data_IF_169386861286
#
_entry.id   IF_169386861286
#
_cell.length_a   1.000
_cell.length_b   1.000
_cell.length_c   1.000
_cell.angle_alpha   90.00
_cell.angle_beta   90.00
_cell.angle_gamma   90.00
#
_symmetry.space_group_name_H-M   'P 1'
#
loop_
_entity.id
_entity.type
_entity.pdbx_description
1 polymer ?
#
# COMPACT_ATOMS: atom_id res chain seq x y z
N UNK A 1 23.15 0.21 -6.25
CA UNK A 1 22.02 0.39 -6.89
C UNK A 1 21.53 -1.26 -8.01
N UNK A 2 20.40 -2.06 -7.74
CA UNK A 2 20.44 -2.67 -8.80
C UNK A 2 19.69 -2.32 -10.17
N UNK A 3 19.16 -1.63 -9.60
CA UNK A 3 18.52 -0.20 -11.51
C UNK A 3 19.50 0.79 -11.59
N UNK A 4 20.03 1.22 -12.28
CA UNK A 4 20.68 2.13 -12.66
C UNK A 4 19.73 3.78 -13.02
N UNK A 5 18.37 3.03 -13.02
CA UNK A 5 17.01 4.27 -12.99
C UNK A 5 15.69 3.68 -12.14
N UNK A 6 14.84 3.89 -11.70
CA UNK A 6 14.03 3.59 -11.43
C UNK A 6 13.19 3.30 -12.44
N UNK A 7 12.24 2.03 -11.96
CA UNK A 7 11.94 1.04 -13.37
C UNK A 7 10.38 1.92 -12.85
N UNK A 8 9.52 1.95 -14.38
CA UNK A 8 8.03 2.19 -14.08
C UNK A 8 7.33 1.34 -13.03
N UNK A 9 7.40 -0.20 -13.36
CA UNK A 9 6.91 -0.95 -12.59
C UNK A 9 7.77 -2.37 -11.91
N UNK A 10 7.40 -2.68 -11.24
CA UNK A 10 8.64 -3.83 -10.43
C UNK A 10 7.22 -5.30 -10.61
N UNK A 11 7.77 -6.57 -10.58
CA UNK A 11 7.59 -7.76 -10.52
C UNK A 11 6.66 -7.83 -9.73
N UNK A 12 4.97 -8.41 -9.96
CA UNK A 12 4.53 -8.81 -8.72
C UNK A 12 4.27 -10.54 -8.95
N UNK A 13 4.62 -11.15 -8.49
CA UNK A 13 4.15 -12.79 -8.98
C UNK A 13 3.14 -13.48 -8.41
N UNK A 14 1.64 -12.94 -9.10
CA UNK A 14 0.60 -13.01 -9.07
C UNK A 14 -0.07 -14.07 -8.95
N UNK A 15 0.69 -15.36 -9.92
CA UNK A 15 0.57 -16.91 -10.07
C UNK A 15 1.06 -17.79 -8.43
N UNK A 16 2.46 -17.37 -7.83
CA UNK A 16 2.77 -17.50 -6.95
C UNK A 16 1.79 -17.11 -5.36
N UNK A 17 1.28 -15.97 -5.36
CA UNK A 17 0.52 -15.39 -4.01
C UNK A 17 -0.41 -16.01 -4.75
N UNK A 18 -1.18 -16.55 -5.39
CA UNK A 18 -2.52 -17.31 -5.10
C UNK A 18 -2.58 -18.66 -4.85
N UNK A 19 -1.40 -19.25 -5.12
CA UNK A 19 -0.75 -20.39 -4.44
C UNK A 19 -0.21 -20.44 -3.39
N UNK A 20 0.33 -18.85 -2.63
CA UNK A 20 0.48 -18.47 -1.42
C UNK A 20 -0.84 -18.94 -0.31
N UNK A 21 -1.79 -18.06 -1.07
CA UNK A 21 -3.10 -17.87 -0.25
C UNK A 21 -3.64 -19.18 -0.31
N UNK A 22 -3.77 -20.06 -1.32
CA UNK A 22 -4.66 -21.17 -1.27
C UNK A 22 -4.20 -22.11 -0.39
N UNK A 23 -2.57 -22.22 0.21
CA UNK A 23 -2.58 -22.75 1.19
C UNK A 23 -2.47 -22.18 2.95
N UNK A 24 -3.43 -21.03 2.78
CA UNK A 24 -3.54 -20.03 4.30
C UNK A 24 -4.60 -20.61 4.98
N UNK A 25 -4.66 -21.58 5.54
CA UNK A 25 -5.69 -21.75 6.68
C UNK A 25 -5.88 -21.16 7.51
N UNK A 26 -6.73 -20.79 8.65
CA UNK A 26 -6.79 -20.02 10.04
C UNK A 26 -6.17 -20.35 11.15
N UNK A 27 -5.72 -21.80 10.58
CA UNK A 27 -5.62 -22.50 11.99
C UNK A 27 -3.91 -22.81 12.48
N UNK A 28 -3.09 -22.50 11.49
CA UNK A 28 -1.48 -22.83 11.45
C UNK A 28 -0.50 -21.99 10.71
N UNK A 29 -0.72 -20.72 10.29
CA UNK A 29 -0.07 -20.01 10.07
C UNK A 29 0.51 -19.16 10.08
N UNK A 30 0.62 -17.96 11.09
CA UNK A 30 1.08 -17.01 12.14
C UNK A 30 2.69 -16.76 11.49
N UNK A 31 2.96 -17.71 11.43
CA UNK A 31 4.60 -18.08 10.49
C UNK A 31 4.83 -18.01 8.96
N UNK A 32 3.88 -17.77 7.97
CA UNK A 32 3.85 -18.68 6.94
C UNK A 32 4.49 -17.56 6.22
N UNK A 33 5.51 -17.87 5.28
CA UNK A 33 6.09 -16.64 4.73
C UNK A 33 6.08 -17.22 3.14
N UNK A 34 6.58 -16.33 2.32
CA UNK A 34 5.96 -16.78 0.60
C UNK A 34 7.72 -17.47 0.49
N UNK A 35 7.95 -18.42 -0.20
CA UNK A 35 8.88 -18.80 -0.50
C UNK A 35 9.41 -18.54 -2.11
N UNK A 36 9.04 -16.85 -2.63
CA UNK A 36 8.89 -16.86 -3.66
C UNK A 36 9.55 -14.90 -3.81
N UNK A 37 10.70 -13.96 -4.23
CA UNK A 37 10.92 -13.45 -4.08
C UNK A 37 10.38 -12.08 -5.11
N UNK A 38 9.65 -11.24 -5.18
CA UNK A 38 9.02 -10.14 -6.28
C UNK A 38 9.20 -8.95 -5.51
N UNK A 39 8.23 -8.03 -5.88
CA UNK A 39 8.63 -6.40 -5.45
C UNK A 39 8.06 -6.63 -3.81
N UNK A 40 6.81 -7.56 -3.74
CA UNK A 40 6.32 -6.98 -2.19
C UNK A 40 6.90 -8.42 -0.98
N UNK A 41 7.53 -9.27 -1.39
CA UNK A 41 8.30 -10.14 -0.71
C UNK A 41 9.91 -9.38 -0.47
N UNK A 42 10.03 -8.46 -1.16
CA UNK A 42 11.37 -7.94 -1.02
C UNK A 42 11.26 -6.28 0.30
N UNK A 43 12.15 -6.79 0.89
CA UNK A 43 12.60 -5.98 1.65
C UNK A 43 12.99 -4.23 1.80
N UNK A 44 12.44 -3.60 0.90
CA UNK A 44 12.76 -2.26 0.65
C UNK A 44 13.60 -1.64 1.32
N UNK A 45 12.62 -1.18 2.54
CA UNK A 45 13.17 -0.88 3.76
C UNK A 45 14.29 -0.77 5.08
N UNK A 46 14.96 -2.24 4.78
CA UNK A 46 15.99 -2.60 5.78
C UNK A 46 17.74 -2.23 5.73
N UNK A 47 17.48 -0.66 4.51
CA UNK A 47 18.67 -0.18 4.25
C UNK A 47 18.44 1.37 4.65
N UNK A 48 17.01 1.69 4.44
CA UNK A 48 16.59 3.53 4.73
C UNK A 48 16.05 3.80 6.58
N UNK A 49 17.41 4.48 6.40
CA UNK A 49 17.29 4.93 8.19
C UNK A 49 16.02 5.91 7.91
N UNK A 50 14.73 5.54 8.80
CA UNK A 50 13.88 5.71 8.81
C UNK A 50 13.71 6.08 10.26
N UNK A 51 13.18 7.27 11.04
CA UNK A 51 13.23 7.75 12.50
C UNK A 51 10.98 7.29 12.36
N UNK A 52 11.19 6.10 13.13
CA UNK A 52 9.49 5.85 13.15
C UNK A 52 9.18 6.51 13.98
N UNK A 53 9.67 6.86 15.15
CA UNK A 53 8.76 7.66 16.40
C UNK A 53 8.27 8.97 16.15
N UNK A 54 9.36 9.21 14.81
CA UNK A 54 8.74 10.92 14.00
C UNK A 54 7.64 10.48 13.36
N UNK A 55 7.62 9.42 12.10
CA UNK A 55 6.98 9.08 11.16
C UNK A 55 5.12 8.94 12.06
N UNK A 56 5.68 8.44 13.09
CA UNK A 56 3.99 7.91 14.08
C UNK A 56 3.64 9.33 14.49
N UNK A 57 4.48 10.34 14.53
CA UNK A 57 3.94 11.44 15.50
C UNK A 57 3.70 12.40 13.52
N UNK A 58 3.67 11.88 12.85
CA UNK A 58 3.50 12.80 11.51
C UNK A 58 2.00 12.41 11.19
N UNK A 59 2.18 10.85 11.13
CA UNK A 59 0.98 10.31 11.09
C UNK A 59 -0.65 10.90 11.68
N UNK A 60 0.03 10.53 12.99
CA UNK A 60 -1.32 11.29 14.43
C UNK A 60 -1.58 12.56 13.98
N UNK A 61 -0.71 13.38 13.45
CA UNK A 61 -1.10 14.65 13.20
C UNK A 61 -2.41 14.84 11.85
N UNK A 62 -2.54 13.52 11.41
CA UNK A 62 -3.31 13.35 10.17
C UNK A 62 -4.62 12.71 10.11
N UNK A 63 -4.41 11.78 10.78
CA UNK A 63 -5.61 10.37 10.82
C UNK A 63 -5.38 9.75 12.76
N UNK A 64 -6.03 9.70 13.12
CA UNK A 64 -6.42 8.78 14.67
C UNK A 64 -5.89 7.40 14.46
N UNK A 65 -5.39 6.94 15.32
CA UNK A 65 -4.72 5.25 15.39
C UNK A 65 -6.52 4.32 15.64
N UNK A 66 -6.26 3.59 15.07
CA UNK A 66 -7.18 2.35 14.93
C UNK A 66 -7.82 1.91 16.52
N UNK A 67 -8.91 1.83 17.01
CA UNK A 67 -9.36 2.06 18.58
C UNK A 67 -9.53 0.29 18.56
N UNK A 68 -9.42 -0.84 17.44
CA UNK A 68 -9.81 -2.33 18.09
C UNK A 68 -8.07 -2.80 18.02
N UNK A 69 -6.84 -2.17 17.76
CA UNK A 69 -6.21 -2.93 17.80
C UNK A 69 -5.06 -2.32 18.40
N UNK A 70 -3.90 -3.11 19.23
CA UNK A 70 -2.81 -2.48 19.63
C UNK A 70 -1.39 -2.02 18.27
N UNK A 71 -1.86 -2.58 17.60
CA UNK A 71 -0.73 -2.75 16.20
C UNK A 71 -0.63 -1.12 15.46
N UNK A 72 0.49 -0.72 14.76
CA UNK A 72 1.08 0.72 14.56
C UNK A 72 -0.22 0.76 13.18
N UNK A 73 -1.27 0.73 13.21
CA UNK A 73 -2.44 1.03 12.49
C UNK A 73 -3.32 2.48 12.68
N UNK A 74 -3.48 3.10 11.35
CA UNK A 74 -4.76 4.37 11.25
C UNK A 74 -5.49 4.41 10.63
N UNK A 75 -7.26 4.71 11.26
CA UNK A 75 -8.50 4.66 10.66
C UNK A 75 -9.21 6.21 10.90
N UNK A 76 -9.73 6.52 9.74
CA UNK A 76 -10.71 7.67 10.01
C UNK A 76 -12.19 6.95 10.78
N UNK A 77 -11.90 6.32 12.07
CA UNK A 77 -12.92 5.85 12.70
C UNK A 77 -14.38 6.86 12.62
N UNK A 78 -15.20 6.76 12.51
CA UNK A 78 -16.71 7.46 12.18
C UNK A 78 -16.34 8.85 11.61
N UNK A 79 -15.18 9.08 10.78
CA UNK A 79 -15.66 10.06 10.17
C UNK A 79 -16.37 10.17 8.49
N UNK A 80 -16.28 11.09 7.92
CA UNK A 80 -17.26 11.13 6.26
C UNK A 80 -16.38 9.87 5.65
N UNK A 81 -15.11 10.23 5.65
CA UNK A 81 -14.35 9.76 4.59
C UNK A 81 -13.39 8.51 5.35
N UNK A 82 -13.06 6.99 4.54
CA UNK A 82 -12.73 5.89 4.80
C UNK A 82 -11.29 5.88 4.68
N UNK A 83 -10.21 6.19 5.20
CA UNK A 83 -9.12 6.59 5.55
C UNK A 83 -8.20 5.57 5.74
N UNK A 84 -7.57 5.43 5.67
CA UNK A 84 -6.68 4.33 6.60
C UNK A 84 -4.96 4.33 6.41
N UNK A 85 -3.82 4.35 7.18
CA UNK A 85 -2.59 3.89 7.32
C UNK A 85 -2.38 2.63 8.30
N UNK A 86 -1.27 1.46 7.51
CA UNK A 86 -0.68 0.53 8.07
C UNK A 86 0.83 0.66 8.24
N UNK A 87 1.74 0.41 8.95
CA UNK A 87 3.03 0.47 9.42
C UNK A 87 3.36 -0.81 10.09
N UNK A 88 3.81 -1.79 9.15
CA UNK A 88 4.57 -2.83 9.68
C UNK A 88 5.88 -2.64 9.88
N UNK A 89 6.11 -3.10 11.49
CA UNK A 89 7.49 -2.89 11.96
C UNK A 89 8.48 -4.71 12.13
N UNK A 90 9.65 -4.42 11.56
CA UNK A 90 10.01 -5.87 11.32
C UNK A 90 10.01 -6.53 12.96
N UNK A 91 10.10 -8.08 13.51
CA UNK A 91 10.36 -8.85 14.97
C UNK A 91 10.65 -8.03 15.56
N UNK A 92 11.82 -7.26 15.42
CA UNK A 92 12.93 -6.63 16.22
C UNK A 92 12.35 -5.02 16.29
N UNK A 93 11.56 -4.79 15.58
CA UNK A 93 11.16 -2.64 15.89
C UNK A 93 12.48 -2.08 15.09
N UNK A 94 13.40 -2.27 14.51
CA UNK A 94 14.64 -2.17 14.07
C UNK A 94 14.11 -1.27 13.24
N UNK A 95 13.46 -1.60 11.70
CA UNK A 95 13.47 -1.04 10.84
C UNK A 95 11.70 -1.78 10.66
N UNK A 96 11.13 -1.18 9.72
CA UNK A 96 9.84 -0.94 8.80
C UNK A 96 9.74 -2.08 7.63
N UNK A 97 9.01 -2.51 7.64
CA UNK A 97 8.62 -4.26 6.44
C UNK A 97 7.78 -3.59 5.71
N UNK A 98 6.74 -2.60 6.06
CA UNK A 98 5.86 -2.13 5.11
C UNK A 98 5.24 -0.95 6.09
N UNK A 99 4.88 -0.08 4.89
CA UNK A 99 4.27 1.21 4.95
C UNK A 99 3.05 0.98 3.81
N UNK A 100 1.86 0.98 3.76
CA UNK A 100 0.73 1.54 3.29
C UNK A 100 -0.01 2.78 3.67
N UNK A 101 -0.54 2.91 2.67
CA UNK A 101 -1.78 3.95 3.11
C UNK A 101 -3.30 3.30 1.50
N UNK A 102 -4.41 3.79 2.28
CA UNK A 102 -5.43 3.75 1.52
C UNK A 102 -6.20 5.31 1.96
N UNK A 103 -6.80 5.73 0.49
CA UNK A 103 -7.06 7.20 0.41
C UNK A 103 -8.57 6.55 0.14
N UNK A 104 -9.46 7.25 0.36
CA UNK A 104 -11.04 7.62 -0.26
C UNK A 104 -11.33 8.70 -1.28
N UNK A 105 -11.43 8.64 -2.20
CA UNK A 105 -10.89 9.48 -3.33
C UNK A 105 -12.41 10.59 -3.27
N UNK A 106 -13.39 10.18 -2.59
CA UNK A 106 -14.85 10.93 -2.32
C UNK A 106 -14.40 11.30 -1.68
N UNK A 107 -13.42 11.61 -0.59
CA UNK A 107 -12.59 12.94 -0.36
C UNK A 107 -11.81 13.96 -1.17
N UNK A 108 -13.02 14.93 -1.50
CA UNK A 108 -12.55 16.40 -2.03
C UNK A 108 -11.41 16.98 -1.75
N UNK A 109 -11.54 16.93 -0.40
CA UNK A 109 -10.36 17.99 0.27
C UNK A 109 -9.04 17.89 0.30
N UNK A 110 -8.92 16.20 -0.50
CA UNK A 110 -7.61 15.47 -0.75
C UNK A 110 -6.22 15.84 0.34
N UNK A 111 -7.14 16.33 1.55
CA UNK A 111 -6.28 16.72 2.89
C UNK A 111 -5.22 15.58 3.35
N UNK A 112 -5.89 14.35 3.70
CA UNK A 112 -5.61 13.10 3.74
C UNK A 112 -3.99 12.75 2.62
N UNK A 113 -4.65 12.89 1.73
CA UNK A 113 -4.14 11.92 0.46
C UNK A 113 -2.19 13.33 0.39
N UNK A 114 -2.87 14.19 0.26
CA UNK A 114 -2.00 15.58 0.08
C UNK A 114 -0.57 15.40 1.69
N UNK A 115 -1.36 15.04 2.50
CA UNK A 115 -0.42 14.71 3.41
C UNK A 115 0.71 13.80 3.88
N UNK A 116 0.06 12.57 3.03
CA UNK A 116 0.65 11.15 3.02
C UNK A 116 2.08 11.41 1.74
N UNK A 117 1.36 12.58 0.73
CA UNK A 117 2.55 12.42 0.04
C UNK A 117 3.72 13.49 0.02
N UNK A 118 3.42 14.28 0.69
CA UNK A 118 3.89 15.19 1.55
C UNK A 118 4.97 14.26 2.45
N UNK A 119 4.90 13.60 2.91
CA UNK A 119 5.73 12.51 3.83
C UNK A 119 6.40 11.59 3.10
N UNK A 120 5.97 11.28 1.86
CA UNK A 120 6.87 10.63 0.89
C UNK A 120 7.95 11.38 0.04
N UNK A 121 7.13 12.72 -0.28
CA UNK A 121 8.25 13.91 -0.77
C UNK A 121 9.32 14.12 0.21
N UNK A 122 9.25 14.62 1.59
CA UNK A 122 10.34 14.83 2.62
C UNK A 122 11.18 13.30 2.72
N UNK A 123 10.74 12.47 2.40
CA UNK A 123 11.83 11.33 2.72
C UNK A 123 11.99 10.97 1.53
N UNK A 124 12.52 11.03 0.15
CA UNK A 124 12.65 11.11 -1.10
C UNK A 124 11.88 9.82 -1.94
N UNK A 125 11.09 9.13 -1.06
CA UNK A 125 10.07 7.86 -1.10
C UNK A 125 9.57 7.67 -2.51
N UNK A 126 8.91 6.76 -3.24
CA UNK A 126 8.34 6.29 -4.22
C UNK A 126 6.49 5.46 -3.90
N UNK A 127 6.21 5.71 -4.53
CA UNK A 127 4.70 4.81 -4.64
C UNK A 127 4.58 3.72 -4.79
N UNK A 128 4.11 2.40 -5.06
CA UNK A 128 3.98 1.69 -5.54
C UNK A 128 2.61 0.95 -5.64
N UNK A 129 1.64 0.46 -6.66
CA UNK A 129 0.51 0.18 -6.27
C UNK A 129 0.32 -1.41 -6.06
N UNK A 130 -0.49 -1.86 -5.95
CA UNK A 130 -1.19 -3.07 -5.74
C UNK A 130 -0.16 -4.15 -7.22
N UNK A 131 -0.17 -4.01 -8.41
CA UNK A 131 0.27 -4.35 -9.40
C UNK A 131 1.87 -4.18 -9.36
N UNK A 132 2.44 -3.62 -8.59
CA UNK A 132 3.71 -3.09 -9.04
C UNK A 132 4.13 -1.96 -9.55
N UNK A 133 2.94 -0.92 -10.04
CA UNK A 133 3.52 0.41 -10.66
C UNK A 133 4.26 1.07 -9.49
N UNK A 134 5.00 1.87 -10.56
CA UNK A 134 5.65 3.06 -9.67
C UNK A 134 5.02 3.83 -10.13
N UNK A 135 5.43 5.27 -9.14
CA UNK A 135 5.16 6.68 -9.19
C UNK A 135 5.80 7.78 -8.31
N UNK A 136 5.24 8.96 -8.80
CA UNK A 136 5.79 10.37 -7.75
C UNK A 136 5.01 10.14 -6.96
N UNK A 137 5.39 10.57 -5.17
CA UNK A 137 4.22 11.18 -4.61
C UNK A 137 3.49 12.35 -4.83
N UNK A 138 3.07 12.75 -6.01
CA UNK A 138 2.55 13.44 -6.77
C UNK A 138 1.23 13.15 -7.36
N UNK A 139 -0.18 14.39 -7.47
CA UNK A 139 -1.40 13.94 -7.58
C UNK A 139 -1.58 13.70 -8.73
N UNK A 140 -0.60 14.30 -9.72
CA UNK A 140 -0.43 14.20 -11.32
C UNK A 140 -0.40 12.62 -11.59
N UNK A 141 0.61 12.33 -11.37
CA UNK A 141 1.58 10.60 -11.39
C UNK A 141 0.78 9.58 -10.67
N UNK A 142 -0.27 10.11 -9.33
CA UNK A 142 -1.07 9.29 -8.57
C UNK A 142 -2.33 8.90 -9.63
N UNK A 143 -2.84 9.83 -10.28
CA UNK A 143 -4.10 10.10 -10.88
C UNK A 143 -3.39 9.19 -12.25
N UNK A 144 -2.54 9.11 -12.82
CA UNK A 144 -2.29 8.03 -14.13
C UNK A 144 -2.35 6.57 -13.74
N UNK A 145 -1.78 6.06 -12.07
CA UNK A 145 -2.25 5.07 -11.88
C UNK A 145 -3.66 4.76 -11.32
N UNK A 146 -4.32 5.58 -10.72
CA UNK A 146 -5.84 5.69 -10.78
C UNK A 146 -6.63 5.21 -11.64
N UNK A 147 -6.20 5.73 -12.65
CA UNK A 147 -6.70 5.33 -14.16
C UNK A 147 -6.63 4.28 -14.70
N UNK A 148 -5.49 3.17 -14.30
CA UNK A 148 -5.17 2.15 -14.78
C UNK A 148 -5.89 1.05 -13.90
N UNK A 149 -6.57 1.34 -12.73
CA UNK A 149 -6.89 0.42 -11.89
C UNK A 149 -8.28 0.00 -11.84
N UNK A 150 -8.36 -0.99 -10.83
CA UNK A 150 -9.81 -1.99 -11.39
C UNK A 150 -10.62 -1.03 -10.69
N UNK A 151 -10.92 -0.18 -9.57
CA UNK A 151 -11.67 0.73 -9.45
C UNK A 151 -12.39 1.61 -10.18
N UNK A 152 -11.20 2.24 -11.30
CA UNK A 152 -11.93 2.96 -12.40
C UNK A 152 -12.47 2.38 -13.77
N UNK A 153 -11.48 1.03 -13.64
CA UNK A 153 -12.09 0.26 -14.38
C UNK A 153 -14.13 -0.18 -14.12
N UNK A 154 -14.08 -0.28 -13.34
CA UNK A 154 -14.96 -0.53 -12.83
C UNK A 154 -16.51 0.67 -12.81
N UNK A 155 -16.03 1.86 -12.18
CA UNK A 155 -16.57 3.34 -12.62
C UNK A 155 -17.11 3.41 -14.29
N UNK A 156 -15.96 3.14 -14.70
CA UNK A 156 -16.14 3.56 -16.36
C UNK A 156 -17.54 2.77 -16.83
N UNK A 157 -17.33 1.31 -16.70
CA UNK A 157 -18.39 0.14 -17.39
C UNK A 157 -18.21 -1.10 -16.25
N UNK A 158 -19.23 -1.10 -15.23
CA UNK A 158 -19.62 -2.19 -14.24
C UNK A 158 -19.58 -3.40 -14.58
N UNK A 159 -20.57 -3.42 -16.07
CA UNK A 159 -21.09 -4.74 -16.36
C UNK A 159 -20.16 -5.37 -17.00
N UNK A 160 -19.20 -4.63 -18.02
CA UNK A 160 -17.77 -4.84 -18.15
C UNK A 160 -16.91 -5.55 -17.66
N UNK A 161 -16.72 -4.61 -16.79
CA UNK A 161 -15.63 -5.13 -15.23
C UNK A 161 -16.11 -6.78 -14.75
N UNK A 162 -17.41 -7.03 -14.47
CA UNK A 162 -17.72 -7.95 -13.88
C UNK A 162 -17.79 -8.97 -14.98
N UNK A 163 -18.52 -8.78 -16.30
CA UNK A 163 -17.78 -9.84 -17.61
C UNK A 163 -16.78 -10.40 -17.48
N UNK A 164 -16.01 -9.84 -17.35
CA UNK A 164 -14.39 -9.82 -17.16
C UNK A 164 -13.91 -10.47 -16.68
N UNK A 165 -14.20 -10.30 -15.34
CA UNK A 165 -14.26 -11.32 -14.10
C UNK A 165 -14.28 -12.65 -14.49
N UNK A 166 -15.47 -12.67 -14.51
CA UNK A 166 -16.03 -14.34 -14.81
C UNK A 166 -15.45 -14.73 -15.86
N UNK A 167 -14.64 -14.01 -16.97
CA UNK A 167 -14.01 -14.86 -17.59
C UNK A 167 -12.42 -15.39 -17.64
N UNK A 168 -11.79 -14.58 -16.19
CA UNK A 168 -10.85 -15.18 -15.90
C UNK A 168 -10.84 -15.93 -14.92
N UNK A 169 -11.72 -17.39 -14.89
CA UNK A 169 -11.74 -18.85 -14.19
C UNK A 169 -11.30 -19.69 -15.42
#
# INVERSE_FOLDING_TARGET
>A
MKFGEIPNQLEIKHSEWEKFWEKYTETDNEDLEPEFEDARTTNWWKEIEVNVAELEKQIDKIITRASWTDDTIWKSEKAEFDHDVSLGLNKTNEFIDEFMFRTDLTDTTLNFLNSMLDICKENDWILMDRNGNLCKPNISDLAQLIKGSDTDRFLRNPNKFFDELSNEK
#
